data_IF_190830371892
#
_entry.id   IF_190830371892
#
_cell.length_a   1.000
_cell.length_b   1.000
_cell.length_c   1.000
_cell.angle_alpha   90.00
_cell.angle_beta   90.00
_cell.angle_gamma   90.00
#
_symmetry.space_group_name_H-M   'P 1'
#
loop_
_entity.id
_entity.type
_entity.pdbx_description
1 polymer ?
#
# COMPACT_ATOMS: atom_id res chain seq x y z
N UNK A 1 14.27 6.26 5.16
CA UNK A 1 13.86 6.26 7.06
C UNK A 1 13.37 7.86 7.95
N UNK A 2 13.18 8.47 6.68
CA UNK A 2 12.97 9.89 7.49
C UNK A 2 11.56 10.80 7.41
N UNK A 3 10.63 9.58 6.38
CA UNK A 3 9.11 10.11 6.78
C UNK A 3 8.85 9.62 8.04
N UNK A 4 8.82 8.62 8.49
CA UNK A 4 8.02 8.55 10.13
C UNK A 4 8.62 9.69 11.28
N UNK A 5 9.93 9.79 10.75
CA UNK A 5 10.72 10.72 11.97
C UNK A 5 9.78 12.56 11.99
N UNK A 6 9.33 12.57 10.24
CA UNK A 6 8.97 13.62 10.01
C UNK A 6 7.56 14.22 10.38
N UNK A 7 6.42 12.70 10.52
CA UNK A 7 5.38 12.86 10.73
C UNK A 7 5.36 12.60 12.01
N UNK A 8 6.50 12.12 13.19
CA UNK A 8 5.70 11.95 14.66
C UNK A 8 5.70 10.90 14.94
N UNK A 9 5.10 9.54 13.98
CA UNK A 9 4.46 8.21 14.03
C UNK A 9 5.90 6.94 13.86
N UNK A 10 5.59 6.26 14.90
CA UNK A 10 6.34 5.38 15.12
C UNK A 10 5.95 3.93 15.12
N UNK A 11 5.84 3.60 13.53
CA UNK A 11 5.67 2.34 12.48
C UNK A 11 7.18 1.37 13.17
N UNK A 12 6.47 0.42 14.14
CA UNK A 12 6.97 -0.40 14.01
C UNK A 12 6.99 -1.38 13.32
N UNK A 13 6.28 -1.91 12.68
CA UNK A 13 5.92 -3.21 11.75
C UNK A 13 4.97 -3.41 11.03
N UNK A 14 4.53 -4.49 10.13
CA UNK A 14 3.59 -5.11 9.30
C UNK A 14 2.70 -5.83 10.14
N UNK A 15 1.76 -5.97 9.91
CA UNK A 15 0.69 -7.48 10.37
C UNK A 15 0.77 -8.19 9.35
N UNK A 16 0.43 -10.11 9.71
CA UNK A 16 1.29 -10.72 8.97
C UNK A 16 0.04 -10.80 7.59
N UNK A 17 -1.34 -9.95 7.99
CA UNK A 17 -2.32 -9.71 6.81
C UNK A 17 -1.99 -8.61 5.68
N UNK A 18 -1.50 -7.72 6.69
CA UNK A 18 -0.73 -6.31 5.90
C UNK A 18 0.97 -6.76 4.63
N UNK A 19 1.18 -7.71 5.15
CA UNK A 19 2.49 -8.46 4.50
C UNK A 19 1.79 -9.34 3.27
N UNK A 20 0.73 -9.98 3.72
CA UNK A 20 0.26 -10.78 2.58
C UNK A 20 0.06 -9.95 1.20
N UNK A 21 -0.97 -8.78 1.49
CA UNK A 21 -1.35 -7.62 0.80
C UNK A 21 -0.10 -7.71 -0.08
N UNK A 22 0.73 -6.78 0.24
CA UNK A 22 2.44 -6.68 -0.55
C UNK A 22 2.87 -7.06 -1.10
N UNK A 23 2.61 -8.30 -0.27
CA UNK A 23 3.70 -9.66 -1.60
C UNK A 23 2.84 -10.45 -2.30
N UNK A 24 1.22 -10.60 -2.53
CA UNK A 24 0.29 -10.24 -3.61
C UNK A 24 0.15 -9.56 -4.61
N UNK A 25 0.39 -8.20 -3.88
CA UNK A 25 0.14 -7.32 -5.26
C UNK A 25 1.63 -7.08 -6.34
N UNK A 26 0.89 -6.92 -8.03
CA UNK A 26 1.92 -6.82 -8.42
C UNK A 26 2.15 -5.27 -8.95
N UNK A 27 3.47 -4.59 -8.37
CA UNK A 27 4.05 -4.02 -8.45
C UNK A 27 4.72 -3.20 -9.31
N UNK A 28 4.18 -2.94 -10.97
CA UNK A 28 3.93 -2.88 -12.50
C UNK A 28 4.95 -1.14 -12.27
N UNK A 29 4.98 -0.42 -10.99
CA UNK A 29 6.05 0.91 -10.90
C UNK A 29 7.12 0.52 -10.15
N UNK A 30 7.56 -1.10 -10.18
CA UNK A 30 8.60 -1.41 -8.81
C UNK A 30 8.86 -0.88 -7.73
N UNK A 31 10.28 -1.28 -7.04
CA UNK A 31 10.09 -0.61 -5.58
C UNK A 31 10.17 1.02 -5.43
N UNK A 32 9.66 1.50 -6.61
CA UNK A 32 9.54 3.16 -6.33
C UNK A 32 7.63 3.10 -5.99
N UNK A 33 6.50 2.31 -6.45
CA UNK A 33 5.35 2.18 -6.21
C UNK A 33 5.43 1.65 -5.00
N UNK A 34 5.78 0.38 -4.89
CA UNK A 34 5.49 -0.38 -3.13
C UNK A 34 6.22 1.09 -1.97
N UNK A 35 7.45 1.83 -1.98
CA UNK A 35 8.20 2.71 -1.61
C UNK A 35 6.38 3.70 -1.26
N UNK A 36 6.06 4.43 -2.09
CA UNK A 36 5.00 5.17 -2.31
C UNK A 36 3.81 5.01 -1.72
N UNK A 37 3.62 3.62 -1.92
CA UNK A 37 2.43 3.20 -0.98
C UNK A 37 2.81 2.79 0.35
N UNK A 38 3.95 2.29 1.27
CA UNK A 38 4.51 2.22 2.48
C UNK A 38 4.14 3.39 3.06
N UNK A 39 4.75 4.67 2.40
CA UNK A 39 4.46 5.67 2.62
C UNK A 39 3.10 6.36 3.42
N UNK A 40 2.49 6.00 2.36
CA UNK A 40 0.89 6.53 2.75
C UNK A 40 0.00 5.88 3.46
N UNK A 41 0.05 4.71 3.59
CA UNK A 41 0.41 3.86 4.76
C UNK A 41 0.31 4.32 6.30
N UNK A 42 1.90 4.41 6.08
CA UNK A 42 2.01 4.85 7.30
C UNK A 42 1.66 6.37 7.51
N UNK A 43 1.34 7.54 6.67
CA UNK A 43 0.31 8.83 7.28
C UNK A 43 -1.04 8.34 7.26
N UNK A 44 -1.77 6.69 6.65
CA UNK A 44 -3.00 6.54 7.12
C UNK A 44 -3.36 5.76 8.43
N UNK A 45 -1.97 5.40 8.81
CA UNK A 45 -1.98 4.15 10.18
C UNK A 45 -2.55 5.45 11.37
N UNK A 46 -3.07 5.09 11.95
CA UNK A 46 -3.69 5.27 13.70
C UNK A 46 -2.72 4.57 14.56
N UNK A 47 -2.00 3.20 14.30
CA UNK A 47 -1.11 2.58 14.43
C UNK A 47 0.49 2.29 14.61
N UNK A 48 1.40 2.14 15.55
CA UNK A 48 2.31 1.76 14.96
C UNK A 48 2.73 0.37 14.48
N UNK A 49 1.37 -0.34 13.99
CA UNK A 49 1.48 -1.72 12.89
C UNK A 49 0.50 -1.23 11.92
N UNK A 50 1.19 -1.20 10.78
CA UNK A 50 0.23 -1.38 9.41
C UNK A 50 -0.55 -2.59 9.33
N UNK A 51 -1.65 -2.26 9.32
CA UNK A 51 -3.10 -3.44 9.12
C UNK A 51 -3.29 -3.51 7.82
N UNK A 52 -4.13 -4.72 7.25
CA UNK A 52 -4.63 -4.51 6.19
C UNK A 52 -5.32 -3.32 5.54
N UNK A 53 -6.41 -3.04 6.56
CA UNK A 53 -7.25 -1.99 6.42
C UNK A 53 -6.70 -0.80 5.96
N UNK A 54 -4.73 -0.48 6.66
CA UNK A 54 -4.59 0.62 5.84
C UNK A 54 -4.09 0.74 4.27
N UNK A 55 -3.99 -0.62 3.53
CA UNK A 55 -3.71 -0.87 2.59
C UNK A 55 -4.68 -0.79 1.57
N UNK A 56 -6.20 -0.79 2.27
CA UNK A 56 -7.21 -1.35 0.98
C UNK A 56 -7.51 -0.20 -0.30
N UNK A 57 -6.59 1.31 -0.21
CA UNK A 57 -6.72 2.08 -0.95
C UNK A 57 -5.66 1.18 -2.43
N UNK A 58 -4.88 0.49 -1.90
CA UNK A 58 -3.84 -0.80 -3.20
C UNK A 58 -4.90 -1.31 -3.96
N UNK A 59 -5.96 -2.35 -3.35
CA UNK A 59 -6.66 -3.18 -3.66
C UNK A 59 -7.42 -2.61 -4.77
N UNK A 60 -8.11 -1.60 -4.12
CA UNK A 60 -9.36 -0.55 -4.84
C UNK A 60 -8.47 -0.01 -6.75
N UNK A 61 -7.21 0.26 -6.76
CA UNK A 61 -6.71 0.68 -7.80
C UNK A 61 -6.26 -0.37 -8.40
N UNK A 62 -6.02 -1.20 -7.95
CA UNK A 62 -5.91 -3.04 -8.90
C UNK A 62 -7.35 -3.07 -9.52
N UNK A 63 -8.59 -3.04 -8.80
CA UNK A 63 -10.08 -3.63 -9.34
C UNK A 63 -10.30 -2.29 -10.03
N UNK A 64 -9.81 -0.90 -9.97
CA UNK A 64 -9.84 -0.28 -11.05
C UNK A 64 -9.45 -0.47 -12.25
N UNK A 65 -8.21 -0.23 -12.21
CA UNK A 65 -7.02 -0.92 -13.34
C UNK A 65 -7.64 -2.32 -14.00
N UNK A 66 -7.81 -2.87 -13.76
CA UNK A 66 -8.46 -4.45 -14.46
C UNK A 66 -9.64 -4.02 -15.02
N UNK A 67 -10.55 -3.30 -14.05
CA UNK A 67 -12.34 -3.30 -14.65
C UNK A 67 -11.89 -2.03 -15.87
N UNK A 68 -11.13 -1.35 -16.35
CA UNK A 68 -10.38 -0.62 -17.33
C UNK A 68 -10.28 -1.20 -18.05
N UNK A 69 -8.92 -2.34 -18.73
CA UNK A 69 -8.30 -3.35 -19.06
C UNK A 69 -9.35 -4.46 -19.68
N UNK A 70 -10.27 -4.44 -19.42
CA UNK A 70 -11.67 -5.21 -19.60
C UNK A 70 -12.74 -4.46 -20.56
N UNK A 71 -12.48 -3.25 -20.68
CA UNK A 71 -14.03 -2.35 -20.84
C UNK A 71 -13.01 -2.11 -22.55
N UNK A 72 -12.05 -1.68 -22.88
CA UNK A 72 -11.18 -1.34 -23.97
C UNK A 72 -11.04 -2.11 -24.84
N UNK A 73 -12.51 -2.87 -25.75
CA UNK A 73 -11.71 -3.53 -27.15
C UNK A 73 -10.96 -3.53 -28.08
N UNK A 74 -9.51 -4.59 -27.91
CA UNK A 74 -8.57 -4.26 -28.77
C UNK A 74 -9.26 -3.59 -30.46
#
# INVERSE_FOLDING_TARGET
MDLTRRIGKNVSGFSNSALKILKSYYWSGNVRELRNCIEKAIIMSDSNIINASDLQFIVNTKKEREQYDEIIPL
#
